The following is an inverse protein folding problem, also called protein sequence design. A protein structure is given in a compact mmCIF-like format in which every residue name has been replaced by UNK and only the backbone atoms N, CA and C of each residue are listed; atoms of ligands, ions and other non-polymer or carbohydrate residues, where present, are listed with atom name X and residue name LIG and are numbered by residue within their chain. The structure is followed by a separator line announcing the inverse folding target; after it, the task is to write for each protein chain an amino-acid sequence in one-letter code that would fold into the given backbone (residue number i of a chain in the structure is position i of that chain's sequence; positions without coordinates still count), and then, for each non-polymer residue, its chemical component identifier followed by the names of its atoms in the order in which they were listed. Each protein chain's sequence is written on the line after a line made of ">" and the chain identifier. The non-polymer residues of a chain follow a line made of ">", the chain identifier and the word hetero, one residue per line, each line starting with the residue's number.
data_IF_368958520204
#
_entry.id   IF_368958520204
#
_cell.length_a   1.000
_cell.length_b   1.000
_cell.length_c   1.000
_cell.angle_alpha   90.00
_cell.angle_beta   90.00
_cell.angle_gamma   90.00
#
_symmetry.space_group_name_H-M   'P 1'
#
loop_
_entity.id
_entity.type
_entity.pdbx_description
1 polymer ?
#
# COMPACT_ATOMS: atom_id res chain seq x y z
N UNK A 1 21.67 3.58 -29.19
CA UNK A 1 20.89 2.80 -27.98
C UNK A 1 19.67 3.46 -27.65
N UNK A 2 18.77 2.17 -27.57
CA UNK A 2 17.67 3.01 -26.63
C UNK A 2 17.83 3.17 -25.44
N UNK A 3 16.89 3.80 -24.78
CA UNK A 3 16.89 3.48 -22.76
C UNK A 3 16.17 2.62 -22.87
N UNK A 4 16.13 1.58 -21.97
CA UNK A 4 15.08 0.49 -21.45
C UNK A 4 14.11 1.09 -21.15
N UNK A 5 12.82 1.08 -21.28
CA UNK A 5 11.83 1.90 -20.63
C UNK A 5 11.66 1.23 -19.22
N UNK A 6 11.00 2.14 -18.12
CA UNK A 6 11.16 2.13 -16.91
C UNK A 6 9.93 1.00 -16.34
N UNK A 7 10.82 0.14 -15.45
CA UNK A 7 9.53 -1.29 -15.32
C UNK A 7 8.44 -0.46 -14.25
N UNK A 8 7.62 -0.10 -14.32
CA UNK A 8 6.24 0.27 -13.61
C UNK A 8 5.82 -0.47 -12.39
N UNK A 9 5.86 -0.46 -11.38
CA UNK A 9 4.97 -1.37 -10.51
C UNK A 9 4.05 -0.42 -9.49
N UNK A 10 2.97 -0.55 -9.12
CA UNK A 10 2.60 -0.45 -8.52
C UNK A 10 1.90 -1.38 -7.29
N UNK A 11 1.26 -0.49 -5.67
CA UNK A 11 0.65 -1.31 -4.80
C UNK A 11 -0.62 -0.90 -4.39
N UNK A 12 -1.50 -1.10 -3.64
CA UNK A 12 -2.63 -0.69 -2.89
C UNK A 12 -3.12 -0.59 -1.81
N UNK A 13 -3.55 -0.02 -0.81
CA UNK A 13 -3.88 0.19 0.23
C UNK A 13 -4.51 1.26 0.97
N UNK A 14 -4.60 1.26 2.67
CA UNK A 14 -4.73 2.59 3.10
C UNK A 14 -4.06 3.04 3.71
N UNK A 15 -2.55 2.45 3.92
CA UNK A 15 -1.52 2.68 4.58
C UNK A 15 -1.61 4.38 5.99
N UNK A 16 -2.14 3.82 6.82
CA UNK A 16 -2.72 4.33 7.83
C UNK A 16 -1.67 4.33 8.64
N UNK A 17 -1.53 5.22 9.20
CA UNK A 17 -0.20 4.89 10.75
C UNK A 17 0.91 4.67 9.79
N UNK A 18 1.60 5.31 9.13
CA UNK A 18 2.50 4.74 8.16
C UNK A 18 4.11 4.88 9.05
N UNK A 19 3.98 3.33 9.34
CA UNK A 19 5.42 3.08 10.07
C UNK A 19 6.66 2.41 9.12
N UNK A 20 7.56 1.75 9.71
CA UNK A 20 8.71 1.39 9.77
C UNK A 20 8.76 -0.43 8.53
N UNK A 21 7.55 -0.64 8.95
CA UNK A 21 6.88 -1.80 8.13
C UNK A 21 6.37 -1.23 6.64
N UNK A 22 5.56 -0.17 6.60
CA UNK A 22 5.28 -0.06 5.21
C UNK A 22 6.65 0.63 4.31
N UNK A 23 7.76 1.32 5.46
CA UNK A 23 8.91 1.58 4.32
C UNK A 23 9.88 0.34 4.30
N UNK A 24 10.07 -0.87 4.90
CA UNK A 24 10.64 -1.87 3.78
C UNK A 24 9.57 -2.75 2.98
N UNK A 25 8.26 -2.53 2.68
CA UNK A 25 7.59 -2.35 1.67
C UNK A 25 8.02 -2.15 0.45
N UNK A 26 8.10 -0.97 0.66
CA UNK A 26 8.31 0.32 -0.61
C UNK A 26 9.71 -0.05 -1.05
N UNK A 27 10.76 -0.05 0.19
CA UNK A 27 12.27 -0.56 -0.44
C UNK A 27 12.32 -1.35 -0.97
N UNK A 28 11.55 -2.94 -0.73
CA UNK A 28 11.49 -4.12 -1.67
C UNK A 28 10.75 -3.78 -2.73
N UNK A 29 9.83 -3.06 -3.13
CA UNK A 29 9.17 -2.54 -4.27
C UNK A 29 9.58 -2.02 -5.19
N UNK A 30 11.00 -1.14 -4.82
CA UNK A 30 12.10 -0.18 -5.79
C UNK A 30 13.06 -1.31 -6.24
N UNK A 31 13.60 -2.89 -5.47
CA UNK A 31 14.05 -4.05 -6.02
C UNK A 31 13.39 -4.24 -7.54
N UNK A 32 12.16 -4.11 -7.99
CA UNK A 32 11.50 -4.84 -8.72
C UNK A 32 10.99 -3.65 -9.84
N UNK A 33 11.08 -2.30 -9.38
CA UNK A 33 10.81 -1.59 -10.75
C UNK A 33 11.22 -0.61 -10.49
N UNK A 34 10.78 0.51 -11.12
CA UNK A 34 11.64 1.60 -11.43
C UNK A 34 10.82 3.16 -11.00
N UNK A 35 9.77 2.72 -11.02
CA UNK A 35 8.78 3.81 -10.99
C UNK A 35 7.81 3.20 -10.23
N UNK A 36 7.30 3.51 -8.72
CA UNK A 36 6.51 2.92 -8.26
C UNK A 36 5.15 3.85 -7.77
N UNK A 37 4.35 2.84 -8.14
CA UNK A 37 2.57 4.08 -8.17
C UNK A 37 2.09 2.93 -6.46
N UNK A 38 1.98 4.01 -6.04
CA UNK A 38 1.05 3.82 -4.57
C UNK A 38 -0.49 4.21 -4.65
N UNK A 39 -1.77 3.16 -4.77
CA UNK A 39 -3.01 3.36 -5.03
C UNK A 39 -3.53 3.06 -3.06
N UNK A 40 -3.54 4.92 -2.93
CA UNK A 40 -4.30 4.91 -1.22
C UNK A 40 -5.86 5.18 -1.26
N UNK A 41 -6.02 4.44 -0.62
CA UNK A 41 -7.56 4.33 -0.34
C UNK A 41 -8.34 4.85 0.61
N UNK A 42 -9.07 5.95 -0.17
CA UNK A 42 -9.41 6.88 1.05
C UNK A 42 -10.18 6.27 2.43
N UNK A 43 -11.08 5.12 2.40
CA UNK A 43 -11.68 4.22 3.49
C UNK A 43 -12.46 3.33 3.50
N UNK A 44 -11.24 2.27 3.61
CA UNK A 44 -11.46 0.86 3.21
C UNK A 44 -12.72 0.25 4.05
N UNK A 45 -13.40 1.32 5.38
CA UNK A 45 -14.44 0.91 6.27
C UNK A 45 -15.47 0.81 5.13
N UNK A 46 -15.83 1.85 3.90
CA UNK A 46 -17.04 1.46 3.11
C UNK A 46 -17.43 0.36 3.08
N UNK A 47 -16.33 -0.45 2.11
CA UNK A 47 -17.33 -1.62 1.31
C UNK A 47 -16.89 -3.04 1.81
N UNK A 48 -15.77 -2.93 3.29
CA UNK A 48 -15.14 -3.85 3.61
C UNK A 48 -14.92 -3.42 4.93
N UNK A 49 -14.78 -5.19 5.97
CA UNK A 49 -14.85 -5.35 7.33
C UNK A 49 -13.86 -4.77 7.62
N UNK A 50 -13.32 -3.47 7.73
CA UNK A 50 -12.05 -2.87 7.87
C UNK A 50 -12.17 -1.82 9.15
N UNK A 51 -11.46 -1.20 9.87
CA UNK A 51 -10.90 -0.54 10.62
C UNK A 51 -10.91 0.75 9.72
N UNK A 52 -11.98 2.26 9.95
CA UNK A 52 -11.91 3.26 9.59
C UNK A 52 -10.23 3.56 10.02
N UNK A 53 -9.99 4.09 8.91
CA UNK A 53 -8.26 4.59 9.17
C UNK A 53 -7.98 6.15 10.10
N UNK A 54 -7.42 6.12 11.05
CA UNK A 54 -7.14 6.98 11.83
C UNK A 54 -7.05 8.41 11.72
N UNK A 55 -5.86 8.38 10.60
CA UNK A 55 -5.62 9.55 9.74
C UNK A 55 -6.56 10.00 8.62
N UNK A 56 -6.24 10.98 8.65
CA UNK A 56 -7.20 11.74 7.17
C UNK A 56 -6.58 11.50 5.93
N UNK A 57 -7.55 11.61 4.90
CA UNK A 57 -6.90 11.40 3.63
C UNK A 57 -5.38 12.51 3.04
N UNK A 58 -5.95 13.42 3.80
CA UNK A 58 -4.62 14.29 2.96
C UNK A 58 -3.18 13.97 3.85
N UNK A 59 -3.72 13.66 4.92
CA UNK A 59 -2.35 13.64 6.09
C UNK A 59 -1.85 12.25 5.57
N UNK A 60 -2.26 11.14 5.06
CA UNK A 60 -1.61 9.91 4.28
C UNK A 60 -1.00 10.03 2.66
N UNK A 61 -2.03 11.30 2.26
CA UNK A 61 -1.37 11.59 1.10
C UNK A 61 0.02 12.60 1.46
N UNK A 62 -0.13 13.18 2.37
CA UNK A 62 1.13 13.87 2.24
C UNK A 62 2.47 12.94 2.81
N UNK A 63 2.34 12.20 4.00
CA UNK A 63 3.29 11.03 3.75
C UNK A 63 3.85 10.67 2.87
N UNK A 64 3.23 10.07 1.97
CA UNK A 64 3.39 8.93 1.33
C UNK A 64 3.98 9.60 0.19
N UNK A 65 3.73 10.82 -0.06
CA UNK A 65 4.51 11.55 -0.87
C UNK A 65 6.07 12.41 -1.06
N UNK A 66 6.36 12.21 0.53
CA UNK A 66 7.37 12.58 1.05
C UNK A 66 8.72 11.14 1.38
N UNK A 67 7.97 10.20 0.89
CA UNK A 67 8.59 8.72 1.21
C UNK A 67 9.57 8.56 -0.29
N UNK A 68 10.48 8.39 0.11
CA UNK A 68 11.90 7.99 -0.98
C UNK A 68 11.65 7.34 -1.98
N UNK A 69 11.03 6.07 -1.92
CA UNK A 69 10.53 4.86 -2.34
C UNK A 69 9.39 4.89 -3.31
N UNK A 70 8.22 6.17 -2.77
CA UNK A 70 7.16 6.75 -3.63
C UNK A 70 7.26 7.14 -4.86
N UNK A 71 7.31 7.08 -6.20
CA UNK A 71 7.16 8.02 -7.08
C UNK A 71 6.09 8.67 -7.74
N UNK A 72 4.64 7.90 -7.06
CA UNK A 72 3.39 8.76 -7.48
C UNK A 72 2.13 7.87 -6.56
N UNK A 73 1.16 8.77 -6.03
CA UNK A 73 0.44 8.64 -5.46
C UNK A 73 -1.07 8.78 -5.86
N UNK A 74 -1.95 7.77 -6.51
CA UNK A 74 -3.27 7.82 -6.71
C UNK A 74 -4.72 7.34 -5.72
N UNK A 75 -5.22 7.63 -5.97
CA UNK A 75 -6.64 7.91 -4.95
C UNK A 75 -7.85 6.68 -5.74
N UNK A 76 -8.47 6.05 -4.73
CA UNK A 76 -9.40 4.97 -4.85
C UNK A 76 -10.52 4.99 -3.80
N UNK A 77 -11.31 4.86 -4.32
CA UNK A 77 -12.83 4.74 -3.06
C UNK A 77 -13.00 3.51 -2.59
N UNK A 78 -13.48 2.52 -3.90
CA UNK A 78 -13.69 1.10 -3.33
C UNK A 78 -13.09 0.15 -4.24
N UNK A 79 -13.23 -1.17 -3.76
CA UNK A 79 -12.79 -1.90 -4.59
C UNK A 79 -12.82 -2.10 -5.91
N UNK A 80 -14.17 -1.74 -6.19
CA UNK A 80 -14.58 -1.56 -7.72
C UNK A 80 -14.01 -0.43 -8.73
N UNK A 81 -13.97 0.37 -7.73
CA UNK A 81 -13.11 1.70 -8.31
C UNK A 81 -11.95 1.29 -8.17
N UNK A 82 -11.11 0.87 -7.50
CA UNK A 82 -9.59 0.10 -7.69
C UNK A 82 -9.71 -0.67 -8.92
N UNK A 83 -10.52 -1.78 -9.57
CA UNK A 83 -10.75 -2.42 -10.49
C UNK A 83 -10.54 -2.06 -11.69
N UNK A 84 -11.28 -0.89 -11.64
CA UNK A 84 -11.90 0.19 -13.04
C UNK A 84 -10.32 0.75 -13.16
N UNK A 85 -9.97 1.32 -12.38
CA UNK A 85 -8.40 1.64 -12.58
C UNK A 85 -7.40 1.08 -13.36
N UNK A 86 -7.44 -0.15 -12.47
CA UNK A 86 -6.82 -1.02 -12.66
C UNK A 86 -6.68 -1.60 -14.32
N UNK A 87 -8.01 -1.70 -14.58
CA UNK A 87 -8.01 -2.29 -15.81
C UNK A 87 -7.33 -1.33 -16.82
N UNK A 88 -7.28 0.14 -17.22
CA UNK A 88 -6.25 1.45 -18.17
C UNK A 88 -5.72 1.38 -17.09
N UNK A 89 -4.69 0.83 -15.77
CA UNK A 89 -3.50 0.99 -15.67
C UNK A 89 -2.19 0.54 -16.45
N UNK A 90 -1.39 1.32 -17.07
CA UNK A 90 -0.37 0.96 -17.77
C UNK A 90 0.86 1.00 -16.73
N UNK A 91 0.96 -0.88 -16.20
CA UNK A 91 2.04 -0.73 -15.30
C UNK A 91 2.41 -2.27 -15.58
N UNK A 92 3.50 -2.48 -15.18
CA UNK A 92 4.34 -4.07 -15.46
C UNK A 92 3.97 -5.05 -14.40
N UNK A 93 3.96 -4.44 -13.14
CA UNK A 93 3.96 -5.41 -11.73
C UNK A 93 3.28 -4.81 -10.43
N UNK A 94 2.16 -5.97 -10.10
CA UNK A 94 1.68 -5.62 -8.77
C UNK A 94 2.45 -6.18 -7.55
N UNK A 95 2.74 -4.81 -6.92
CA UNK A 95 3.45 -5.58 -5.25
C UNK A 95 2.48 -5.77 -4.36
N UNK A 96 2.42 -7.01 -3.66
CA UNK A 96 1.18 -7.24 -2.79
C UNK A 96 1.95 -8.10 -1.59
N UNK A 97 1.31 -7.93 -0.05
CA UNK A 97 1.96 -8.67 0.63
C UNK A 97 1.69 -10.41 -0.19
N UNK A 98 2.93 -11.18 0.55
CA UNK A 98 2.80 -12.31 1.14
C UNK A 98 1.84 -12.90 1.55
N UNK A 99 1.11 -12.72 2.46
CA UNK A 99 -0.36 -13.32 2.69
C UNK A 99 -1.41 -13.30 1.74
N UNK A 100 -1.31 -12.85 0.93
CA UNK A 100 -1.99 -12.57 0.08
C UNK A 100 -2.19 -13.90 -1.28
N UNK A 101 -0.75 -14.44 -0.94
CA UNK A 101 -0.50 -15.40 -1.91
C UNK A 101 -1.32 -16.70 -2.23
N UNK A 102 -1.67 -17.69 -3.05
CA UNK A 102 -3.04 -18.39 -3.01
C UNK A 102 -4.37 -17.86 -2.91
N UNK A 103 -4.74 -16.25 -2.41
CA UNK A 103 -5.97 -15.77 -2.27
C UNK A 103 -5.97 -15.15 -3.38
N UNK A 104 -7.51 -14.88 -3.71
CA UNK A 104 -7.94 -13.47 -4.67
C UNK A 104 -7.59 -12.38 -4.24
N UNK A 105 -7.08 -11.51 -4.94
CA UNK A 105 -7.29 -10.35 -4.68
C UNK A 105 -7.66 -9.50 -6.21
N UNK A 106 -8.19 -7.80 -5.65
CA UNK A 106 -9.21 -7.21 -6.82
C UNK A 106 -7.79 -6.78 -8.13
N UNK A 107 -7.97 -7.16 -9.20
CA UNK A 107 -7.55 -7.23 -10.54
C UNK A 107 -6.50 -8.90 -10.39
N UNK A 108 -6.98 -9.72 -9.58
CA UNK A 108 -6.28 -10.61 -9.58
C UNK A 108 -5.92 -11.59 -11.11
N UNK A 109 -7.17 -11.19 -11.59
CA UNK A 109 -7.54 -11.74 -12.92
C UNK A 109 -6.88 -10.39 -14.65
N UNK A 110 -5.86 -9.60 -13.61
CA UNK A 110 -5.72 -8.62 -15.20
C UNK A 110 -4.16 -8.85 -15.40
N UNK A 111 -3.51 -8.54 -16.26
CA UNK A 111 -2.38 -8.90 -16.75
C UNK A 111 -1.33 -8.54 -16.39
N UNK A 112 -0.75 -8.49 -15.13
CA UNK A 112 0.21 -7.78 -14.11
C UNK A 112 0.84 -8.77 -13.52
N UNK A 113 1.72 -9.05 -13.73
CA UNK A 113 3.07 -10.18 -12.91
C UNK A 113 2.73 -9.78 -11.43
N UNK A 114 2.60 -10.70 -10.92
CA UNK A 114 2.97 -10.40 -8.84
C UNK A 114 3.80 -10.71 -8.75
N UNK A 115 4.56 -9.49 -7.36
CA UNK A 115 5.34 -9.48 -6.97
C UNK A 115 5.15 -9.77 -5.29
N UNK A 116 5.49 -10.83 -4.64
CA UNK A 116 4.94 -11.07 -3.27
C UNK A 116 5.91 -10.58 -2.64
N UNK A 117 5.58 -9.30 -1.61
CA UNK A 117 6.82 -9.10 -0.67
C UNK A 117 7.06 -9.54 0.08
N UNK A 118 8.28 -9.82 0.64
CA UNK A 118 8.79 -10.70 2.15
C UNK A 118 8.30 -10.07 3.57
N UNK A 119 7.92 -10.36 4.28
CA UNK A 119 7.26 -10.19 5.77
C UNK A 119 8.18 -10.75 6.49
N UNK A 120 9.60 -9.97 6.61
CA UNK A 120 10.50 -10.79 7.28
C UNK A 120 10.81 -10.03 8.57
N UNK A 121 9.89 -9.32 9.29
CA UNK A 121 9.83 -8.03 10.55
C UNK A 121 8.42 -8.63 11.25
N UNK A 122 8.24 -8.14 12.36
CA UNK A 122 6.78 -8.26 13.02
C UNK A 122 6.56 -6.65 13.08
N UNK A 123 6.52 -5.84 12.18
CA UNK A 123 5.92 -4.57 12.35
C UNK A 123 4.81 -4.41 11.79
N UNK A 124 3.92 -3.84 12.71
CA UNK A 124 2.43 -3.79 11.79
C UNK A 124 1.44 -2.88 12.36
N UNK A 125 0.75 -2.04 11.41
CA UNK A 125 -0.29 -1.49 12.25
C UNK A 125 -0.83 -1.47 12.91
N UNK A 126 -1.76 -2.71 13.44
CA UNK A 126 -2.42 -3.24 14.50
C UNK A 126 -1.82 -3.10 16.05
N UNK A 127 -0.43 -3.64 16.10
CA UNK A 127 0.55 -3.45 16.66
C UNK A 127 1.18 -2.28 17.50
N UNK A 128 1.36 -1.36 16.35
CA UNK A 128 1.50 0.35 16.95
C UNK A 128 0.44 0.73 17.34
N UNK A 129 -0.96 0.28 16.67
CA UNK A 129 -2.01 1.24 17.50
C UNK A 129 -2.05 1.09 18.96
N UNK A 130 -1.74 -0.80 19.03
CA UNK A 130 -2.13 -1.32 20.52
C UNK A 130 -0.79 -0.43 21.49
N UNK A 131 0.40 -0.18 21.01
CA UNK A 131 1.61 0.60 21.81
C UNK A 131 0.86 1.55 22.17
N UNK A 132 0.68 2.72 21.12
CA UNK A 132 0.19 4.17 21.10
C UNK A 132 -1.11 4.10 22.08
N UNK A 133 -2.00 3.04 22.41
CA UNK A 133 -3.03 3.06 22.99
C UNK A 133 -2.81 2.67 24.82
N UNK A 134 -1.56 1.40 24.57
CA UNK A 134 -1.01 1.11 26.32
C UNK A 134 0.00 2.39 26.72
N UNK A 135 0.71 3.04 25.99
CA UNK A 135 1.47 4.24 26.17
C UNK A 135 0.36 5.23 27.19
N UNK A 136 -0.71 5.87 25.90
CA UNK A 136 -1.31 6.81 26.22
C UNK A 136 -2.12 6.34 27.58
N UNK A 137 -2.97 5.26 27.68
CA UNK A 137 -3.51 4.45 28.90
C UNK A 137 -2.71 4.39 30.32
N UNK A 138 -1.74 4.26 30.22
CA UNK A 138 -0.99 4.21 31.49
C UNK A 138 -0.69 5.81 31.44
N UNK A 139 -0.28 6.97 30.45
CA UNK A 139 -0.02 8.07 31.24
C UNK A 139 -1.57 8.71 32.44
N UNK A 140 -2.60 8.24 31.55
CA UNK A 140 -4.25 9.01 32.05
C UNK A 140 -4.43 7.94 32.81
N UNK A 141 -4.09 6.65 33.78
CA UNK A 141 -4.37 6.12 35.08
C UNK A 141 -3.17 5.42 35.36
#
# INVERSE_FOLDING_TARGET
>A
MTTPAKKVGFTCGAFDLCHAGHMLVFKEAKTVCDHLIVFLQDDPSIDRAKNKPVMSLPERQIILAGIKYVDEVRIYTTEVDLYEKLKNLKADIRIIGADWKGKQFTGHDLPFEVYYNSRSHNFSTSALRERVYLAEYAKRH
#
